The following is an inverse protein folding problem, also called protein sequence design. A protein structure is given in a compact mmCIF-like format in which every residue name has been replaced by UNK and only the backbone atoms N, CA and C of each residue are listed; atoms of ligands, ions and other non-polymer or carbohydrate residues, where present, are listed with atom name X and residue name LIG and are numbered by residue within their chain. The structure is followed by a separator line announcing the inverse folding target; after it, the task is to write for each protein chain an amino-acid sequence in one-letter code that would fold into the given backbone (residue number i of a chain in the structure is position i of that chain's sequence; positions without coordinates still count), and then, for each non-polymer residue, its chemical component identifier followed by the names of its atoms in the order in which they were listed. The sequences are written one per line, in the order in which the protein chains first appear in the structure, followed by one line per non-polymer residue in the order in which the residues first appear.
data_IF_115591138263
#
_entry.id   IF_115591138263
#
_cell.length_a   1.000
_cell.length_b   1.000
_cell.length_c   1.000
_cell.angle_alpha   90.00
_cell.angle_beta   90.00
_cell.angle_gamma   90.00
#
_symmetry.space_group_name_H-M   'P 1'
#
loop_
_entity.id
_entity.type
_entity.pdbx_description
1 polymer ?
#
# COMPACT_ATOMS: atom_id res chain seq x y z
N UNK A 1 15.10 24.58 3.20
CA UNK A 1 14.90 23.53 3.60
C UNK A 1 14.30 23.74 3.25
N UNK A 2 13.45 22.80 2.94
CA UNK A 2 13.08 22.65 3.14
C UNK A 2 12.31 21.37 3.05
N UNK A 3 11.66 22.06 3.43
CA UNK A 3 12.06 21.16 2.46
C UNK A 3 11.33 19.64 2.71
N UNK A 4 11.08 19.13 1.76
CA UNK A 4 10.44 17.35 1.87
C UNK A 4 11.46 17.37 2.44
N UNK A 5 11.01 16.89 3.84
CA UNK A 5 11.78 15.67 5.21
C UNK A 5 11.19 14.51 4.49
N UNK A 6 12.34 13.40 3.45
CA UNK A 6 12.35 12.18 3.18
C UNK A 6 12.54 11.41 4.38
N UNK A 7 13.06 11.43 5.24
CA UNK A 7 13.33 10.85 6.70
C UNK A 7 12.01 11.04 7.14
N UNK A 8 10.86 11.54 7.45
CA UNK A 8 9.73 11.73 8.10
C UNK A 8 8.79 10.45 7.08
N UNK A 9 8.57 9.11 7.84
CA UNK A 9 7.64 8.31 6.81
C UNK A 9 6.56 8.51 6.95
N UNK A 10 5.78 8.69 6.02
CA UNK A 10 4.19 8.74 6.12
C UNK A 10 3.54 7.31 6.17
N UNK A 11 2.17 7.04 6.86
CA UNK A 11 1.81 5.82 6.45
C UNK A 11 0.19 6.09 5.70
N UNK A 12 0.13 4.92 4.92
CA UNK A 12 -1.21 4.80 3.97
C UNK A 12 -2.08 3.61 4.52
N UNK A 13 -3.32 3.86 5.00
CA UNK A 13 -4.35 2.72 5.29
C UNK A 13 -4.86 2.26 3.99
N UNK A 14 -4.88 0.66 4.04
CA UNK A 14 -5.49 0.06 2.57
C UNK A 14 -6.15 -1.19 3.07
N UNK A 15 -6.92 -1.52 2.44
CA UNK A 15 -8.11 -2.63 2.25
C UNK A 15 -7.42 -3.59 1.35
N UNK A 16 -7.22 -4.58 1.17
CA UNK A 16 -7.05 -5.73 0.62
C UNK A 16 -7.72 -6.98 0.46
N UNK A 17 -8.67 -7.13 -0.53
CA UNK A 17 -9.83 -8.07 -0.65
C UNK A 17 -8.91 -9.08 -0.53
N UNK A 18 -9.39 -10.73 0.14
CA UNK A 18 -8.56 -11.52 0.16
C UNK A 18 -9.82 -13.08 -0.68
N UNK A 19 -10.02 -12.31 -1.77
CA UNK A 19 -11.06 -13.30 -2.89
C UNK A 19 -10.43 -14.50 -3.42
N UNK A 20 -8.93 -14.46 -3.42
CA UNK A 20 -7.87 -14.70 -4.28
C UNK A 20 -7.16 -14.91 -3.21
N UNK A 21 -6.79 -16.03 -2.82
CA UNK A 21 -6.05 -16.48 -1.33
C UNK A 21 -4.35 -15.79 -1.92
N UNK A 22 -3.92 -16.07 -3.07
CA UNK A 22 -2.82 -15.35 -3.65
C UNK A 22 -2.62 -14.07 -3.43
N UNK A 23 -3.79 -13.04 -2.84
CA UNK A 23 -3.97 -11.74 -2.80
C UNK A 23 -2.93 -11.15 -2.04
N UNK A 24 -2.74 -11.51 -0.84
CA UNK A 24 -1.43 -11.23 0.18
C UNK A 24 -0.45 -11.45 -0.38
N UNK A 25 0.16 -12.33 -0.65
CA UNK A 25 1.24 -12.99 -1.41
C UNK A 25 2.03 -12.18 -2.49
N UNK A 26 0.95 -11.90 -3.45
CA UNK A 26 1.66 -10.67 -4.33
C UNK A 26 1.68 -9.66 -4.17
N UNK A 27 0.77 -8.67 -2.61
CA UNK A 27 0.83 -7.74 -2.27
C UNK A 27 2.54 -7.28 -1.81
N UNK A 28 2.93 -9.04 -1.11
CA UNK A 28 4.03 -8.84 -0.13
C UNK A 28 4.92 -8.68 -1.21
N UNK A 29 5.07 -9.81 -2.57
CA UNK A 29 6.51 -9.73 -3.68
C UNK A 29 6.02 -7.91 -4.08
N UNK A 30 4.89 -7.70 -4.63
CA UNK A 30 5.07 -6.41 -5.31
C UNK A 30 5.78 -5.37 -4.69
N UNK A 31 5.75 -4.71 -3.19
CA UNK A 31 5.80 -3.85 -2.82
C UNK A 31 7.22 -4.00 -2.18
N UNK A 32 7.98 -5.39 -1.70
CA UNK A 32 9.05 -5.54 -1.90
C UNK A 32 10.18 -4.66 -2.72
N UNK A 33 9.62 -4.42 -4.18
CA UNK A 33 10.30 -4.10 -4.91
C UNK A 33 10.29 -2.11 -5.29
N UNK A 34 9.29 -1.97 -4.36
CA UNK A 34 8.81 -0.26 -4.03
C UNK A 34 10.20 0.18 -3.26
N UNK A 35 11.11 0.46 -3.81
CA UNK A 35 11.98 1.88 -2.56
C UNK A 35 11.98 2.38 -1.46
N UNK A 36 10.55 3.35 -1.90
CA UNK A 36 10.11 4.29 -1.40
C UNK A 36 9.54 3.43 0.05
N UNK A 37 8.61 2.58 -0.32
CA UNK A 37 8.03 2.08 0.59
C UNK A 37 9.14 1.27 1.74
N UNK A 38 9.24 1.77 3.38
CA UNK A 38 9.87 0.85 4.28
C UNK A 38 9.14 -0.43 4.88
N UNK A 39 8.10 -0.35 5.18
CA UNK A 39 7.19 -1.68 5.62
C UNK A 39 6.06 -1.58 5.55
N UNK A 40 5.86 -2.33 6.21
CA UNK A 40 3.74 -2.22 6.41
C UNK A 40 3.53 -3.32 6.94
N UNK A 41 2.48 -3.26 7.66
CA UNK A 41 1.69 -3.51 9.44
C UNK A 41 0.55 -4.02 8.75
N UNK A 42 0.43 -5.32 9.18
CA UNK A 42 -1.42 -6.01 9.06
C UNK A 42 -2.18 -5.58 10.69
N UNK A 43 -3.39 -4.66 9.87
CA UNK A 43 -3.52 -3.76 11.17
C UNK A 43 -5.24 -4.92 11.72
N UNK A 44 -5.63 -5.61 11.01
CA UNK A 44 -6.27 -6.06 10.95
C UNK A 44 -6.45 -7.21 9.88
N UNK A 45 -6.79 -8.76 9.87
CA UNK A 45 -7.22 -9.66 9.59
C UNK A 45 -8.45 -10.56 9.59
N UNK A 46 -9.05 -10.84 8.59
CA UNK A 46 -10.18 -11.57 8.60
C UNK A 46 -10.43 -12.72 7.22
N UNK A 47 -11.57 -13.12 7.12
CA UNK A 47 -11.74 -14.25 6.07
C UNK A 47 -11.97 -13.37 4.44
N UNK A 48 -12.34 -12.42 4.58
CA UNK A 48 -12.75 -11.38 3.46
C UNK A 48 -11.11 -10.45 2.75
N UNK A 49 -11.10 -10.06 4.11
CA UNK A 49 -10.00 -8.59 4.04
C UNK A 49 -9.29 -8.47 4.63
N UNK A 50 -8.01 -7.47 4.56
CA UNK A 50 -6.63 -7.41 5.55
C UNK A 50 -6.77 -6.40 5.38
N UNK A 51 -6.46 -5.23 6.49
CA UNK A 51 -6.21 -4.27 6.22
C UNK A 51 -5.31 -4.01 6.65
N UNK A 52 -4.00 -3.02 6.24
CA UNK A 52 -2.64 -2.89 5.56
C UNK A 52 -2.09 -1.21 6.42
N UNK A 53 -1.27 -1.08 7.12
CA UNK A 53 -1.15 0.45 6.72
C UNK A 53 0.48 0.38 6.40
N UNK A 54 0.75 1.17 5.26
CA UNK A 54 1.98 1.10 4.31
C UNK A 54 2.54 2.36 4.94
N UNK A 55 3.69 1.65 5.47
CA UNK A 55 4.53 2.94 6.14
C UNK A 55 5.55 3.33 4.60
N UNK A 56 5.69 4.83 4.03
CA UNK A 56 6.70 4.99 2.67
C UNK A 56 7.08 6.46 3.22
N UNK A 57 8.32 6.38 2.41
CA UNK A 57 8.78 7.81 2.27
C UNK A 57 8.22 8.92 0.68
N UNK A 58 8.42 10.08 1.16
CA UNK A 58 7.87 10.36 0.41
C UNK A 58 6.42 11.17 -0.68
N UNK A 59 6.15 11.83 -1.50
CA UNK A 59 4.95 11.84 -1.52
C UNK A 59 3.79 10.96 -1.68
N UNK A 60 2.14 11.20 -1.37
CA UNK A 60 1.30 10.09 -2.08
C UNK A 60 1.60 9.56 -3.13
N UNK A 61 1.65 10.63 -4.03
CA UNK A 61 0.60 10.67 -5.44
C UNK A 61 2.23 9.62 -5.87
N UNK A 62 3.53 10.06 -5.44
CA UNK A 62 4.75 9.45 -6.27
C UNK A 62 4.27 7.85 -5.71
N UNK A 63 3.95 7.30 -4.36
CA UNK A 63 3.73 6.31 -4.04
C UNK A 63 2.68 5.47 -5.20
N UNK A 64 1.75 6.24 -4.98
CA UNK A 64 0.44 5.52 -6.35
C UNK A 64 0.69 5.25 -7.09
N UNK A 65 1.37 5.52 -8.00
CA UNK A 65 1.98 5.89 -9.30
C UNK A 65 3.18 4.55 -9.22
N UNK A 66 3.81 4.47 -8.26
CA UNK A 66 4.87 2.91 -8.02
C UNK A 66 3.94 2.13 -7.32
N UNK A 67 3.21 1.94 -6.73
CA UNK A 67 2.04 0.78 -7.25
C UNK A 67 1.15 0.89 -8.48
N UNK A 68 0.77 1.53 -8.69
CA UNK A 68 0.29 1.07 -10.37
C UNK A 68 1.08 0.38 -11.26
N UNK A 69 2.13 0.53 -11.01
CA UNK A 69 3.99 0.00 -11.81
C UNK A 69 3.79 -1.15 -11.50
N UNK A 70 3.45 -1.68 -10.63
CA UNK A 70 3.53 -3.15 -9.97
C UNK A 70 1.95 -4.14 -10.23
N UNK A 71 1.31 -2.94 -10.73
CA UNK A 71 -0.13 -3.84 -11.10
C UNK A 71 -1.14 -3.86 -9.58
N UNK A 72 -0.50 -2.93 -8.79
CA UNK A 72 -1.90 -2.70 -7.78
C UNK A 72 -2.31 -1.65 -7.59
N UNK A 73 -3.44 -1.53 -8.01
CA UNK A 73 -4.35 -0.07 -8.25
C UNK A 73 -4.94 0.19 -6.93
N UNK A 74 -5.06 1.01 -6.48
CA UNK A 74 -5.34 2.04 -5.34
C UNK A 74 -7.02 2.84 -5.63
N UNK A 75 -8.02 2.35 -4.72
CA UNK A 75 -9.05 3.60 -5.10
C UNK A 75 -9.45 4.16 -4.16
N UNK A 76 -10.27 5.04 -3.82
CA UNK A 76 -10.32 5.44 -2.65
C UNK A 76 -12.07 4.97 -3.02
N UNK A 77 -12.92 4.54 -1.75
CA UNK A 77 -14.08 4.41 -1.36
C UNK A 77 -14.25 4.85 -0.21
N UNK A 78 -15.07 5.98 -0.49
CA UNK A 78 -15.33 6.95 1.25
C UNK A 78 -14.03 7.39 1.47
N UNK A 79 -13.76 6.88 2.47
CA UNK A 79 -12.33 7.58 3.28
C UNK A 79 -11.30 6.47 3.50
N UNK A 80 -11.83 5.15 2.94
CA UNK A 80 -10.67 3.86 2.33
C UNK A 80 -10.28 3.86 0.99
N UNK A 81 -8.79 3.53 1.20
CA UNK A 81 -8.46 3.51 0.05
C UNK A 81 -8.26 1.54 0.13
N UNK A 82 -8.69 0.93 -1.34
CA UNK A 82 -8.96 -0.17 -1.43
C UNK A 82 -7.89 -0.70 -2.45
N UNK A 83 -6.81 -2.04 -2.44
CA UNK A 83 -6.38 -2.41 -3.53
C UNK A 83 -6.86 -3.68 -4.21
N UNK A 84 -6.90 -3.56 -5.32
CA UNK A 84 -7.28 -4.13 -6.35
C UNK A 84 -5.56 -4.75 -7.00
N UNK A 85 -5.47 -6.21 -6.99
CA UNK A 85 -3.85 -6.56 -7.76
C UNK A 85 -4.77 -7.39 -8.65
N UNK A 86 -3.99 -6.73 -9.66
CA UNK A 86 -4.31 -7.03 -11.44
C UNK A 86 -2.76 -8.06 -11.86
#
# INVERSE_FOLDING_TARGET
QNLIDVKTPSFLNVEIELKKKTNLVEFNNRVKKIDLISNYYVQQLNKDYVLVKIKYLGKLDKILRQLEKEKIILKLIGDQWSIKII
#
